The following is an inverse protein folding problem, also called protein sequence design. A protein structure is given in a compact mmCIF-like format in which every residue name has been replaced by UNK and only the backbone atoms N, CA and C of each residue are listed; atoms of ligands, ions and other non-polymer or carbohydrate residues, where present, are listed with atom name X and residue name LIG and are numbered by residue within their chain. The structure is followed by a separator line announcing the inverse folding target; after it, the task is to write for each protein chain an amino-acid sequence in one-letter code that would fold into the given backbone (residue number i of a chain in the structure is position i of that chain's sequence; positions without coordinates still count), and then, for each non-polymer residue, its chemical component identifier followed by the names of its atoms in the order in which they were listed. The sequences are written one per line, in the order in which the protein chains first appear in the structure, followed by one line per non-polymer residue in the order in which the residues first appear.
data_IF_195431689652
#
_entry.id   IF_195431689652
#
_cell.length_a   1.000
_cell.length_b   1.000
_cell.length_c   1.000
_cell.angle_alpha   90.00
_cell.angle_beta   90.00
_cell.angle_gamma   90.00
#
_symmetry.space_group_name_H-M   'P 1'
#
loop_
_entity.id
_entity.type
_entity.pdbx_description
1 polymer ?
#
# COMPACT_ATOMS: atom_id res chain seq x y z
N UNK A 1 6.53 42.24 -60.12
CA UNK A 1 6.32 43.30 -60.68
C UNK A 1 5.72 43.53 -59.70
N UNK A 2 5.91 45.14 -58.70
CA UNK A 2 5.26 46.40 -58.04
C UNK A 2 4.19 46.73 -58.38
N UNK A 3 3.50 47.70 -57.02
CA UNK A 3 2.13 48.61 -57.00
C UNK A 3 0.86 48.05 -57.09
N UNK A 4 0.16 48.52 -55.65
CA UNK A 4 0.23 49.88 -54.98
C UNK A 4 -0.69 50.15 -55.08
N UNK A 5 -1.57 51.11 -53.99
CA UNK A 5 -2.46 52.19 -54.07
C UNK A 5 -3.98 51.88 -53.21
N UNK A 6 -4.25 52.32 -52.16
CA UNK A 6 -4.69 53.52 -51.54
C UNK A 6 -5.54 54.25 -51.74
N UNK A 7 -6.16 54.36 -50.11
CA UNK A 7 -7.61 54.62 -49.62
C UNK A 7 -7.81 55.92 -50.51
N UNK A 8 -9.32 56.57 -49.96
CA UNK A 8 -9.77 57.89 -48.97
C UNK A 8 -10.64 57.34 -48.31
N UNK A 9 -10.93 57.32 -46.74
CA UNK A 9 -11.64 58.94 -45.58
C UNK A 9 -12.31 59.40 -46.34
N UNK A 10 -13.28 59.52 -45.26
CA UNK A 10 -13.78 60.85 -44.92
C UNK A 10 -14.41 61.23 -43.31
N UNK A 11 -13.94 61.65 -43.11
CA UNK A 11 -13.65 62.32 -41.61
C UNK A 11 -15.51 63.40 -41.61
N UNK A 12 -15.68 63.61 -40.05
CA UNK A 12 -16.89 64.40 -39.15
C UNK A 12 -16.38 64.83 -37.47
N UNK A 13 -15.76 65.91 -37.44
CA UNK A 13 -15.68 66.00 -36.38
C UNK A 13 -16.75 66.55 -35.79
N UNK A 14 -17.48 67.31 -34.15
CA UNK A 14 -16.29 68.09 -33.53
C UNK A 14 -17.12 67.71 -32.10
N UNK A 15 -16.16 68.01 -31.00
CA UNK A 15 -15.41 68.67 -29.86
C UNK A 15 -17.12 68.91 -28.41
N UNK A 16 -16.61 68.43 -27.42
CA UNK A 16 -16.64 69.01 -26.31
C UNK A 16 -15.72 68.76 -25.37
N UNK A 17 -15.12 70.03 -24.29
CA UNK A 17 -13.98 69.41 -23.31
C UNK A 17 -14.58 70.83 -22.58
N UNK A 18 -13.95 70.82 -21.45
CA UNK A 18 -13.49 69.88 -20.41
C UNK A 18 -13.82 70.01 -18.83
N UNK A 19 -13.40 68.73 -17.88
CA UNK A 19 -12.32 69.30 -16.46
C UNK A 19 -11.66 68.09 -15.90
N UNK A 20 -10.02 68.66 -15.87
CA UNK A 20 -9.43 67.85 -15.68
C UNK A 20 -9.24 67.42 -14.28
N UNK A 21 -8.97 66.11 -13.82
CA UNK A 21 -8.23 65.74 -13.06
C UNK A 21 -7.39 64.30 -12.77
N UNK A 22 -6.45 64.57 -12.11
CA UNK A 22 -5.00 63.94 -13.02
C UNK A 22 -4.76 62.71 -12.26
N UNK A 23 -4.38 61.15 -12.76
CA UNK A 23 -3.14 60.77 -13.10
C UNK A 23 -3.49 59.27 -13.08
N UNK A 24 -2.64 58.69 -14.51
CA UNK A 24 -2.06 57.58 -14.32
C UNK A 24 -3.02 56.33 -14.61
N UNK A 25 -2.45 55.73 -15.64
CA UNK A 25 -1.86 54.12 -16.70
C UNK A 25 -2.79 53.57 -17.07
N UNK A 26 -2.78 53.09 -17.87
CA UNK A 26 -3.32 52.38 -18.97
C UNK A 26 -3.04 50.68 -18.42
N UNK A 27 -3.44 49.79 -19.56
CA UNK A 27 -4.74 48.95 -18.89
C UNK A 27 -4.48 47.57 -19.19
N UNK A 28 -5.19 46.34 -18.76
CA UNK A 28 -5.89 44.95 -18.95
C UNK A 28 -5.17 44.05 -18.27
N UNK A 29 -6.08 43.60 -18.03
CA UNK A 29 -6.31 41.78 -17.58
C UNK A 29 -7.36 41.76 -17.21
N UNK A 30 -8.37 40.95 -18.07
CA UNK A 30 -9.94 40.68 -17.77
C UNK A 30 -9.44 39.73 -16.86
N UNK A 31 -10.38 40.05 -15.72
CA UNK A 31 -10.70 39.26 -14.21
C UNK A 31 -11.29 37.38 -14.81
N UNK A 32 -10.34 36.64 -14.51
CA UNK A 32 -11.21 35.11 -14.08
C UNK A 32 -11.99 35.00 -13.14
N UNK A 33 -13.16 34.89 -13.19
CA UNK A 33 -14.14 34.29 -11.61
C UNK A 33 -13.52 33.49 -11.08
N UNK A 34 -13.01 34.09 -9.79
CA UNK A 34 -12.69 32.50 -8.60
C UNK A 34 -14.01 32.43 -8.43
N UNK A 35 -13.40 30.81 -8.58
CA UNK A 35 -14.65 29.93 -8.15
C UNK A 35 -13.07 29.46 -7.23
N UNK A 36 -14.02 29.99 -5.83
CA UNK A 36 -13.19 29.50 -4.46
C UNK A 36 -12.70 27.91 -4.36
N UNK A 37 -11.32 27.73 -4.25
CA UNK A 37 -10.66 26.74 -3.90
C UNK A 37 -11.64 26.23 -2.29
N UNK A 38 -12.77 25.14 -2.48
CA UNK A 38 -12.63 24.36 -1.35
C UNK A 38 -11.31 23.84 -1.47
N UNK A 39 -10.93 23.84 -0.08
CA UNK A 39 -9.78 23.53 0.36
C UNK A 39 -10.58 21.83 1.00
N UNK A 40 -10.06 21.23 0.13
CA UNK A 40 -9.96 19.37 0.86
C UNK A 40 -9.35 19.22 1.80
N UNK A 41 -9.86 19.10 2.91
CA UNK A 41 -9.59 18.79 4.01
C UNK A 41 -8.51 17.44 3.51
N UNK A 42 -7.48 17.03 3.36
CA UNK A 42 -6.75 16.07 2.86
C UNK A 42 -7.07 15.12 4.72
N UNK A 43 -7.57 13.67 4.34
CA UNK A 43 -7.59 12.54 5.08
C UNK A 43 -6.09 12.14 4.78
N UNK A 44 -6.13 11.81 6.42
CA UNK A 44 -4.96 11.36 6.43
C UNK A 44 -5.18 9.48 6.08
N UNK A 45 -4.17 9.12 5.08
CA UNK A 45 -4.50 7.56 4.54
C UNK A 45 -4.28 6.83 5.49
N UNK A 46 -2.90 6.56 6.16
CA UNK A 46 -2.73 5.71 7.33
C UNK A 46 -3.99 5.33 8.76
N UNK A 47 -4.31 6.42 9.03
CA UNK A 47 -5.15 6.73 10.03
C UNK A 47 -6.48 6.06 9.81
N UNK A 48 -7.14 6.65 8.34
CA UNK A 48 -8.25 6.07 7.56
C UNK A 48 -7.89 4.22 7.63
N UNK A 49 -6.89 3.65 7.82
CA UNK A 49 -6.52 2.31 7.15
C UNK A 49 -6.70 1.57 8.61
N UNK A 50 -6.14 2.38 9.95
CA UNK A 50 -6.07 2.08 10.85
C UNK A 50 -7.82 1.96 11.57
N UNK A 51 -8.26 3.41 11.27
CA UNK A 51 -9.70 3.15 11.61
C UNK A 51 -10.54 1.99 10.98
N UNK A 52 -10.49 1.93 9.81
CA UNK A 52 -11.37 0.69 8.60
C UNK A 52 -10.73 -0.78 9.35
N UNK A 53 -9.90 -0.98 9.69
CA UNK A 53 -9.24 -2.17 10.60
C UNK A 53 -10.32 -2.25 12.02
N UNK A 54 -9.99 -1.59 12.41
CA UNK A 54 -10.60 -1.62 13.94
C UNK A 54 -12.50 -1.37 13.94
N UNK A 55 -13.33 -0.62 12.60
CA UNK A 55 -14.09 -0.50 12.08
C UNK A 55 -14.59 -2.42 11.44
N UNK A 56 -13.73 -2.82 10.92
CA UNK A 56 -14.01 -4.38 10.31
C UNK A 56 -14.44 -5.35 11.49
N UNK A 57 -13.27 -4.94 12.75
CA UNK A 57 -13.34 -5.72 14.12
C UNK A 57 -14.08 -5.57 14.57
N UNK A 58 -14.96 -4.53 14.89
CA UNK A 58 -16.33 -4.25 15.92
C UNK A 58 -17.48 -4.58 15.26
N UNK A 59 -17.59 -4.79 13.83
CA UNK A 59 -18.46 -5.61 12.97
C UNK A 59 -18.21 -6.90 13.14
N UNK A 60 -17.23 -7.65 13.51
CA UNK A 60 -16.85 -8.77 13.68
C UNK A 60 -17.19 -10.00 15.03
N UNK A 61 -16.87 -9.12 16.25
CA UNK A 61 -17.48 -8.51 17.52
C UNK A 61 -19.15 -8.17 17.47
N UNK A 62 -19.53 -7.92 16.28
CA UNK A 62 -20.81 -7.14 16.54
C UNK A 62 -21.10 -6.28 17.68
N UNK A 63 -19.80 -4.91 17.63
CA UNK A 63 -20.39 -3.79 18.33
C UNK A 63 -20.19 -2.70 17.37
N UNK A 64 -20.49 -2.31 16.04
CA UNK A 64 -20.42 -1.77 15.33
C UNK A 64 -21.48 -0.49 15.26
N UNK A 65 -21.78 -0.73 16.44
CA UNK A 65 -22.66 0.48 17.06
C UNK A 65 -22.53 1.51 18.00
N UNK A 66 -22.72 2.54 18.58
CA UNK A 66 -22.21 3.21 19.81
C UNK A 66 -22.61 2.64 21.20
N UNK A 67 -23.73 1.79 20.96
CA UNK A 67 -23.61 0.87 22.13
C UNK A 67 -22.69 -0.14 21.95
N UNK A 68 -22.04 -0.66 21.23
CA UNK A 68 -20.61 -1.69 21.16
C UNK A 68 -19.87 -1.16 22.39
N UNK A 69 -19.68 0.15 22.84
CA UNK A 69 -18.86 0.85 23.85
C UNK A 69 -19.06 0.33 25.08
N UNK A 70 -20.86 -0.16 25.49
CA UNK A 70 -21.10 -0.64 26.54
C UNK A 70 -21.44 -2.18 26.63
N UNK A 71 -21.33 -2.46 25.62
CA UNK A 71 -21.71 -4.13 25.27
C UNK A 71 -20.67 -5.05 25.82
N UNK A 72 -21.34 -5.99 26.71
CA UNK A 72 -19.99 -7.27 27.16
C UNK A 72 -20.60 -8.45 26.30
N UNK A 73 -20.31 -9.19 26.64
CA UNK A 73 -20.64 -10.41 26.06
C UNK A 73 -21.89 -10.85 26.84
N UNK A 74 -22.55 -11.67 25.70
CA UNK A 74 -23.80 -12.29 25.98
C UNK A 74 -24.85 -10.79 24.92
N UNK A 75 -24.00 -9.85 24.88
CA UNK A 75 -24.94 -8.27 24.65
C UNK A 75 -25.61 -7.64 25.83
N UNK A 76 -25.37 -8.45 27.16
CA UNK A 76 -25.42 -7.30 28.49
C UNK A 76 -24.91 -5.84 28.41
N UNK A 77 -25.27 -4.92 28.91
CA UNK A 77 -24.84 -3.89 28.96
C UNK A 77 -24.48 -3.05 30.04
N UNK A 78 -22.80 -2.74 30.61
CA UNK A 78 -22.61 -1.72 31.35
C UNK A 78 -22.73 -0.30 31.52
N UNK A 79 -22.82 0.51 32.43
CA UNK A 79 -22.89 1.45 32.78
C UNK A 79 -21.42 2.51 33.42
N UNK A 80 -21.19 1.71 34.27
CA UNK A 80 -19.86 1.95 34.98
C UNK A 80 -18.82 2.00 33.92
N UNK A 81 -18.54 3.58 33.41
CA UNK A 81 -17.34 3.59 32.45
C UNK A 81 -16.06 3.44 32.92
N UNK A 82 -15.67 3.70 34.50
CA UNK A 82 -14.88 4.01 34.96
C UNK A 82 -12.94 3.17 34.96
N UNK A 83 -13.70 1.95 34.84
CA UNK A 83 -12.54 1.26 34.43
C UNK A 83 -13.55 0.10 33.12
N UNK A 84 -12.55 -1.09 32.99
CA UNK A 84 -13.39 -2.40 32.39
C UNK A 84 -13.99 -3.08 33.50
N UNK A 85 -15.39 -3.51 33.06
CA UNK A 85 -16.28 -3.86 33.78
C UNK A 85 -15.73 -5.11 35.09
N UNK A 86 -14.72 -5.98 34.42
CA UNK A 86 -14.44 -7.39 35.30
C UNK A 86 -14.75 -8.55 35.52
N UNK A 87 -15.85 -8.37 34.29
CA UNK A 87 -17.27 -9.58 34.83
C UNK A 87 -17.33 -10.34 33.94
N UNK A 88 -17.54 -11.49 34.44
CA UNK A 88 -17.08 -13.13 33.49
C UNK A 88 -18.70 -13.50 33.21
N UNK A 89 -18.83 -13.00 32.54
CA UNK A 89 -20.96 -13.96 31.99
C UNK A 89 -20.64 -15.08 31.36
N UNK A 90 -21.56 -15.76 32.03
CA UNK A 90 -21.77 -17.29 31.32
C UNK A 90 -22.83 -16.99 30.44
N UNK A 91 -23.01 -17.42 29.00
CA UNK A 91 -23.63 -17.62 28.27
C UNK A 91 -23.83 -18.71 27.37
N UNK A 92 -24.95 -19.67 27.57
CA UNK A 92 -24.75 -21.19 26.50
C UNK A 92 -23.64 -21.86 27.07
N UNK A 93 -22.56 -22.21 26.50
CA UNK A 93 -21.50 -23.23 26.93
C UNK A 93 -19.67 -22.36 27.15
N UNK A 94 -20.20 -21.56 26.95
CA UNK A 94 -18.92 -19.75 27.32
C UNK A 94 -18.94 -19.44 28.53
N UNK A 95 -17.81 -18.99 28.90
CA UNK A 95 -18.10 -17.96 29.87
C UNK A 95 -16.79 -17.01 29.60
N UNK A 96 -17.32 -15.22 29.55
CA UNK A 96 -16.45 -14.60 28.58
C UNK A 96 -16.58 -13.09 29.83
N UNK A 97 -15.19 -12.89 29.81
CA UNK A 97 -15.31 -11.49 30.44
C UNK A 97 -14.68 -10.33 29.57
N UNK A 98 -15.44 -10.09 28.30
CA UNK A 98 -15.30 -9.36 26.89
C UNK A 98 -16.06 -8.42 27.53
N UNK A 99 -15.57 -7.23 27.07
CA UNK A 99 -16.33 -5.71 27.04
C UNK A 99 -15.93 -4.86 26.08
N UNK A 100 -16.93 -4.41 25.58
CA UNK A 100 -16.73 -3.14 25.16
C UNK A 100 -16.42 -3.16 23.48
N UNK A 101 -16.54 -1.96 22.70
CA UNK A 101 -16.50 -2.15 21.54
C UNK A 101 -15.36 -3.23 20.99
N UNK A 102 -14.59 -3.40 21.52
CA UNK A 102 -13.22 -4.22 20.61
C UNK A 102 -13.16 -5.87 22.20
N UNK A 103 -14.21 -5.65 22.52
CA UNK A 103 -14.18 -6.99 23.35
C UNK A 103 -13.36 -7.49 24.17
N UNK A 104 -12.43 -6.55 24.69
CA UNK A 104 -11.23 -6.47 25.54
C UNK A 104 -11.55 -7.56 26.98
N UNK A 105 -10.94 -8.71 27.30
CA UNK A 105 -10.79 -9.24 27.96
C UNK A 105 -10.25 -8.73 29.90
N UNK A 106 -10.79 -8.99 30.63
CA UNK A 106 -10.11 -8.82 31.91
C UNK A 106 -8.59 -9.04 31.98
N UNK A 107 -8.32 -10.09 31.68
CA UNK A 107 -6.87 -10.31 32.16
C UNK A 107 -5.90 -9.70 30.88
N UNK A 108 -6.40 -9.24 29.75
CA UNK A 108 -5.60 -8.18 28.95
C UNK A 108 -5.84 -6.56 29.19
N UNK A 109 -7.32 -6.26 30.23
CA UNK A 109 -7.20 -4.87 30.77
C UNK A 109 -6.14 -5.29 31.88
N UNK A 110 -5.67 -6.40 32.84
CA UNK A 110 -4.77 -5.84 34.10
C UNK A 110 -3.48 -6.35 32.96
N UNK A 111 -3.28 -7.03 32.03
CA UNK A 111 -1.67 -6.54 31.18
C UNK A 111 -1.59 -5.30 30.98
N UNK A 112 -2.49 -4.65 30.47
CA UNK A 112 -2.60 -3.33 29.90
C UNK A 112 -1.81 -2.17 31.45
N UNK A 113 -2.39 -2.64 32.48
CA UNK A 113 -2.22 -2.22 33.76
C UNK A 113 -0.98 -2.44 34.19
N UNK A 114 -0.14 -2.80 33.27
CA UNK A 114 1.17 -3.46 33.87
C UNK A 114 1.28 -4.99 35.13
N UNK A 115 -0.09 -5.71 34.88
CA UNK A 115 0.11 -6.98 36.18
C UNK A 115 0.46 -8.32 35.15
N UNK A 116 1.58 -8.24 35.61
CA UNK A 116 1.92 -9.82 34.83
C UNK A 116 1.02 -11.34 35.25
N UNK A 117 0.44 -11.46 33.79
CA UNK A 117 -0.68 -12.64 34.09
C UNK A 117 -0.18 -14.21 33.34
N UNK A 118 -0.53 -14.79 34.42
CA UNK A 118 0.15 -16.56 34.08
C UNK A 118 -0.67 -16.72 32.94
N UNK A 119 0.06 -18.03 32.53
CA UNK A 119 -0.31 -18.80 31.07
C UNK A 119 -2.28 -19.09 31.09
N UNK A 120 -3.07 -19.52 32.15
CA UNK A 120 -4.16 -19.57 32.61
C UNK A 120 -4.98 -18.15 32.45
N UNK A 121 -4.37 -17.10 32.60
CA UNK A 121 -5.02 -15.62 32.52
C UNK A 121 -5.21 -15.25 33.57
N UNK A 122 -4.62 -15.56 35.08
CA UNK A 122 -4.62 -15.54 36.28
C UNK A 122 -3.48 -14.26 36.24
N UNK A 123 -3.65 -13.34 37.49
CA UNK A 123 -2.86 -11.92 37.76
C UNK A 123 -1.82 -13.17 38.94
N UNK A 124 -0.39 -12.78 38.54
CA UNK A 124 0.62 -12.84 39.33
C UNK A 124 0.80 -12.45 40.97
N UNK A 125 0.12 -11.04 40.83
CA UNK A 125 0.56 -9.83 42.05
C UNK A 125 1.54 -8.89 41.61
N UNK A 126 2.63 -8.96 40.33
CA UNK A 126 3.49 -8.74 40.04
C UNK A 126 3.31 -7.46 38.97
N UNK A 127 3.79 -6.40 39.63
CA UNK A 127 3.78 -5.15 38.59
C UNK A 127 5.16 -5.34 38.07
N UNK A 128 4.87 -5.08 36.58
CA UNK A 128 5.98 -5.01 35.31
C UNK A 128 5.81 -3.70 34.89
N UNK A 129 6.50 -2.43 34.98
CA UNK A 129 6.33 -0.90 34.93
C UNK A 129 6.25 -1.00 33.19
N UNK A 130 7.15 -1.67 32.26
CA UNK A 130 7.14 -1.58 31.09
C UNK A 130 6.13 -1.84 30.16
N UNK A 131 5.15 -2.79 30.70
CA UNK A 131 3.92 -2.94 29.95
C UNK A 131 2.53 -2.18 30.88
N UNK A 132 2.73 -1.31 31.56
CA UNK A 132 1.66 -0.32 32.35
C UNK A 132 1.30 0.66 30.77
N UNK A 133 0.94 0.21 29.78
CA UNK A 133 0.08 0.89 29.05
C UNK A 133 -0.40 2.11 29.28
N UNK A 134 -1.50 1.62 30.49
CA UNK A 134 -2.56 2.79 30.74
C UNK A 134 -1.96 3.77 31.44
N UNK A 135 -0.74 4.00 32.20
CA UNK A 135 -0.20 5.03 32.37
C UNK A 135 0.88 5.83 31.78
N UNK A 136 1.34 4.71 30.71
CA UNK A 136 2.06 5.42 29.92
C UNK A 136 1.33 6.48 28.72
N UNK A 137 0.35 5.74 28.07
CA UNK A 137 -0.87 6.90 26.99
C UNK A 137 -1.33 7.57 28.19
N UNK A 138 -1.52 7.56 29.42
CA UNK A 138 -2.66 8.34 30.11
C UNK A 138 -3.99 7.86 29.80
N UNK A 139 -4.04 6.61 29.84
CA UNK A 139 -5.74 6.20 30.17
C UNK A 139 -6.23 6.18 31.25
N UNK A 140 -7.44 7.09 31.41
CA UNK A 140 -8.38 7.24 32.60
C UNK A 140 -9.16 6.68 32.95
N UNK A 141 -10.22 5.68 32.02
CA UNK A 141 -11.22 5.67 32.10
C UNK A 141 -11.25 3.93 31.04
N UNK A 142 -12.62 3.76 30.82
CA UNK A 142 -12.93 2.64 29.93
C UNK A 142 -14.14 3.35 29.29
N UNK A 143 -13.75 4.80 28.86
CA UNK A 143 -14.98 5.65 28.09
C UNK A 143 -14.92 4.92 26.37
N UNK A 144 -15.41 5.54 25.53
CA UNK A 144 -15.46 5.06 23.84
C UNK A 144 -13.97 5.82 23.68
N UNK A 145 -13.46 7.12 23.69
CA UNK A 145 -12.19 7.48 23.50
C UNK A 145 -11.12 6.46 23.92
N UNK A 146 -10.79 6.23 25.30
CA UNK A 146 -10.26 5.33 26.09
C UNK A 146 -10.38 3.74 25.13
N UNK A 147 -11.10 2.99 24.68
CA UNK A 147 -11.50 1.51 24.37
C UNK A 147 -10.45 1.95 23.05
N UNK A 148 -11.12 3.08 22.14
CA UNK A 148 -10.14 2.79 20.82
C UNK A 148 -8.98 2.96 21.06
N UNK A 149 -8.38 4.03 21.91
CA UNK A 149 -6.65 3.82 22.41
C UNK A 149 -5.87 2.51 23.21
N UNK A 150 -6.81 2.07 23.83
CA UNK A 150 -6.49 0.48 24.01
C UNK A 150 -7.07 -0.48 22.97
N UNK A 151 -7.43 -0.56 22.14
CA UNK A 151 -7.44 -1.63 20.85
C UNK A 151 -6.07 -1.11 20.07
N UNK A 152 -5.24 0.49 19.67
CA UNK A 152 -4.46 0.92 18.97
C UNK A 152 -3.08 0.16 20.07
N UNK A 153 -3.03 0.02 21.33
CA UNK A 153 -2.24 -0.32 22.34
C UNK A 153 -2.06 -1.59 22.02
N UNK A 154 -3.13 -2.51 22.09
CA UNK A 154 -2.98 -3.90 21.58
C UNK A 154 -2.10 -4.17 20.35
N UNK A 155 -3.46 -3.20 19.65
CA UNK A 155 -2.49 -3.83 18.24
C UNK A 155 -0.75 -3.19 18.27
N UNK A 156 -0.43 -2.39 18.57
CA UNK A 156 1.42 -1.73 18.93
C UNK A 156 1.83 -3.01 19.45
N UNK A 157 1.80 -4.08 21.00
CA UNK A 157 2.32 -4.44 21.83
C UNK A 157 1.97 -5.74 22.25
N UNK A 158 0.53 -5.87 21.89
CA UNK A 158 0.52 -7.52 22.72
C UNK A 158 0.90 -8.76 21.59
N UNK A 159 0.99 -8.43 20.76
CA UNK A 159 1.23 -9.61 19.62
C UNK A 159 2.87 -9.60 19.13
N UNK A 160 3.08 -8.09 18.53
CA UNK A 160 4.03 -7.49 17.43
C UNK A 160 3.94 -6.65 17.28
N UNK A 161 4.91 -5.73 17.35
CA UNK A 161 4.96 -4.38 17.12
C UNK A 161 4.15 -4.29 15.34
N UNK A 162 4.92 -5.62 14.58
CA UNK A 162 5.06 -5.53 13.45
C UNK A 162 3.04 -5.73 13.36
N UNK A 163 2.15 -5.64 13.89
CA UNK A 163 0.74 -5.99 13.51
C UNK A 163 0.29 -4.76 12.91
N UNK A 164 -0.08 -3.35 14.40
CA UNK A 164 -0.08 -2.18 13.49
C UNK A 164 0.76 -1.73 12.39
N UNK A 165 1.77 -2.48 12.44
CA UNK A 165 2.71 -1.72 10.89
C UNK A 165 1.87 -2.25 9.61
N UNK A 166 1.78 -3.51 9.75
CA UNK A 166 1.05 -4.43 8.70
C UNK A 166 -0.49 -3.17 8.32
N UNK A 167 -1.09 -3.16 9.46
CA UNK A 167 -2.49 -2.39 9.01
C UNK A 167 -1.81 -1.28 8.46
N UNK A 168 -0.94 0.00 8.56
CA UNK A 168 -0.32 1.40 8.49
C UNK A 168 -0.38 0.85 6.81
N UNK A 169 0.54 -0.38 6.19
CA UNK A 169 1.11 -0.33 5.29
C UNK A 169 0.27 -0.97 4.40
N UNK A 170 -1.49 -1.62 4.63
CA UNK A 170 -2.08 -1.79 4.06
C UNK A 170 -2.21 -3.29 3.92
N UNK A 171 -1.57 -4.16 4.45
CA UNK A 171 -1.27 -5.36 4.76
C UNK A 171 -2.15 -6.33 5.03
N UNK A 172 -3.91 -6.12 5.31
CA UNK A 172 -4.56 -6.39 6.01
C UNK A 172 -5.01 -8.05 6.50
N UNK A 173 -4.97 -8.38 5.12
CA UNK A 173 -4.65 -10.07 5.10
C UNK A 173 -4.19 -10.90 6.26
N UNK A 174 -2.67 -10.06 6.25
CA UNK A 174 -1.46 -10.60 6.68
C UNK A 174 -1.27 -10.25 7.94
N UNK A 175 -2.06 -9.37 8.33
CA UNK A 175 -2.12 -8.56 9.64
C UNK A 175 -3.21 -9.51 10.44
N UNK A 176 -4.37 -9.60 9.59
CA UNK A 176 -5.37 -10.66 10.56
C UNK A 176 -5.13 -12.24 10.62
N UNK A 177 -4.19 -12.85 9.67
CA UNK A 177 -4.19 -14.14 9.73
C UNK A 177 -2.88 -14.43 11.14
N UNK A 178 -2.32 -13.69 10.70
CA UNK A 178 -0.58 -13.38 11.69
C UNK A 178 -1.22 -13.39 13.29
N UNK A 179 -1.78 -12.05 13.24
CA UNK A 179 -1.67 -11.13 14.39
C UNK A 179 -3.15 -11.32 14.82
N UNK A 180 -4.21 -10.58 14.36
CA UNK A 180 -5.69 -10.15 14.55
C UNK A 180 -6.14 -11.76 15.22
N UNK A 181 -6.22 -12.80 13.95
CA UNK A 181 -6.76 -14.28 14.87
C UNK A 181 -6.43 -14.66 16.04
N UNK A 182 -5.63 -14.47 16.33
CA UNK A 182 -4.96 -14.67 17.92
C UNK A 182 -5.47 -14.35 19.01
N UNK A 183 -5.97 -12.51 18.50
CA UNK A 183 -6.10 -11.60 19.25
C UNK A 183 -7.87 -11.67 19.66
N UNK A 184 -8.49 -11.97 18.96
CA UNK A 184 -10.33 -11.54 18.62
C UNK A 184 -10.94 -13.02 17.13
N UNK A 185 -11.80 -13.91 18.33
CA UNK A 185 -11.82 -15.06 17.94
C UNK A 185 -12.96 -14.85 16.31
N UNK A 186 -13.48 -13.88 17.06
CA UNK A 186 -14.04 -13.42 15.49
C UNK A 186 -13.47 -12.95 14.17
N UNK A 187 -12.40 -12.78 14.16
CA UNK A 187 -11.10 -12.56 13.39
C UNK A 187 -10.30 -13.96 12.30
N UNK A 188 -10.25 -14.49 10.93
CA UNK A 188 -9.58 -15.24 10.35
C UNK A 188 -8.34 -15.50 10.40
N UNK A 189 -7.48 -16.38 10.90
CA UNK A 189 -8.39 -17.98 10.67
C UNK A 189 -9.02 -17.79 12.41
N UNK A 190 -10.19 -18.91 11.91
CA UNK A 190 -10.70 -19.43 13.42
C UNK A 190 -9.62 -20.33 14.30
N UNK A 191 -9.47 -19.86 15.64
CA UNK A 191 -8.44 -20.36 16.32
C UNK A 191 -8.83 -20.82 17.67
N UNK A 192 -10.43 -20.41 18.01
CA UNK A 192 -10.93 -20.96 19.03
C UNK A 192 -12.11 -21.35 19.14
N UNK A 193 -12.61 -22.18 17.98
CA UNK A 193 -13.36 -22.89 17.86
C UNK A 193 -15.28 -21.96 17.62
N UNK A 194 -15.27 -20.78 18.41
CA UNK A 194 -16.04 -19.63 17.95
C UNK A 194 -16.62 -19.29 16.61
N UNK A 195 -17.97 -18.57 16.46
CA UNK A 195 -18.08 -18.84 15.11
C UNK A 195 -17.30 -17.14 14.60
N UNK A 196 -16.73 -17.57 13.42
CA UNK A 196 -15.50 -16.53 12.57
C UNK A 196 -16.01 -15.90 11.44
N UNK A 197 -15.64 -15.23 11.31
CA UNK A 197 -15.89 -13.97 9.88
C UNK A 197 -14.86 -15.00 8.78
N UNK A 198 -15.20 -14.69 7.39
CA UNK A 198 -14.57 -15.77 6.40
C UNK A 198 -13.40 -14.50 5.63
N UNK A 199 -12.59 -15.08 5.72
CA UNK A 199 -11.49 -13.58 5.59
C UNK A 199 -11.95 -12.80 3.93
N UNK A 200 -12.58 -13.59 2.94
CA UNK A 200 -12.92 -12.62 2.02
C UNK A 200 -14.02 -11.21 2.56
N UNK A 201 -14.72 -12.22 3.46
CA UNK A 201 -16.04 -11.14 4.03
C UNK A 201 -15.66 -9.98 4.45
N UNK A 202 -14.60 -10.12 5.45
CA UNK A 202 -13.52 -9.35 6.58
C UNK A 202 -12.88 -8.21 5.50
N UNK A 203 -12.30 -8.98 4.83
CA UNK A 203 -11.62 -7.98 3.74
C UNK A 203 -12.35 -7.20 2.90
N UNK A 204 -13.71 -7.66 2.64
CA UNK A 204 -14.98 -6.62 2.00
C UNK A 204 -15.30 -5.64 2.85
N UNK A 205 -15.35 -6.11 4.43
CA UNK A 205 -16.03 -5.02 5.49
C UNK A 205 -15.06 -4.27 5.29
N UNK A 206 -13.71 -4.39 5.26
CA UNK A 206 -12.26 -3.75 5.52
C UNK A 206 -12.39 -2.63 4.39
N UNK A 207 -12.55 -2.96 3.04
CA UNK A 207 -12.34 -2.15 1.92
C UNK A 207 -13.57 -0.99 2.05
N UNK A 208 -14.65 -1.77 2.14
CA UNK A 208 -16.15 -0.63 2.86
C UNK A 208 -15.49 0.23 3.67
N UNK A 209 -15.10 0.12 4.50
CA UNK A 209 -14.73 0.89 5.97
C UNK A 209 -13.91 1.79 5.43
N UNK A 210 -12.76 1.58 5.12
CA UNK A 210 -12.00 1.96 4.41
C UNK A 210 -12.10 3.31 3.43
N UNK A 211 -12.95 3.15 2.76
CA UNK A 211 -13.70 3.78 1.72
C UNK A 211 -14.55 5.32 2.66
N UNK A 212 -14.65 5.07 3.21
CA UNK A 212 -16.03 5.56 4.38
C UNK A 212 -14.90 6.65 5.29
N UNK A 213 -14.15 6.12 6.04
CA UNK A 213 -12.92 6.57 6.36
C UNK A 213 -12.32 7.76 5.57
N UNK A 214 -11.80 7.49 4.46
CA UNK A 214 -10.99 8.33 3.29
C UNK A 214 -12.11 9.40 2.94
N UNK A 215 -13.74 9.50 3.10
CA UNK A 215 -14.60 10.32 3.08
C UNK A 215 -14.53 10.89 3.73
N UNK A 216 -13.94 10.29 5.37
CA UNK A 216 -14.34 11.00 6.32
C UNK A 216 -16.31 11.36 6.66
N UNK A 217 -16.43 10.29 6.57
CA UNK A 217 -18.08 9.71 6.88
C UNK A 217 -18.55 9.20 7.27
N UNK A 218 -17.95 8.57 8.65
CA UNK A 218 -17.57 7.68 9.99
C UNK A 218 -17.38 8.59 11.24
N UNK A 219 -18.32 8.15 11.97
CA UNK A 219 -18.11 9.17 13.32
C UNK A 219 -17.96 8.01 14.56
N UNK A 220 -17.84 6.62 14.01
CA UNK A 220 -18.13 5.78 14.93
C UNK A 220 -16.69 5.34 16.30
N UNK A 221 -15.86 5.50 15.54
CA UNK A 221 -14.35 5.97 16.31
C UNK A 221 -13.96 7.10 16.57
N UNK A 222 -13.86 7.24 18.13
CA UNK A 222 -13.88 8.35 18.85
C UNK A 222 -12.35 8.58 18.83
N UNK A 223 -11.51 8.33 17.99
CA UNK A 223 -9.94 8.93 17.94
C UNK A 223 -10.55 10.22 17.48
N UNK A 224 -9.55 11.03 17.72
CA UNK A 224 -9.05 12.38 16.88
C UNK A 224 -8.04 12.35 16.02
N UNK A 225 -8.13 13.56 14.56
CA UNK A 225 -7.40 13.07 13.34
C UNK A 225 -5.66 13.47 14.36
N UNK A 226 -4.45 12.74 13.92
CA UNK A 226 -3.59 12.40 14.52
C UNK A 226 -2.88 12.23 15.43
N UNK A 227 -4.16 10.91 15.59
CA UNK A 227 -4.05 9.96 16.96
C UNK A 227 -2.81 8.73 16.82
N UNK A 228 -2.33 8.76 15.78
CA UNK A 228 -0.96 7.64 15.41
C UNK A 228 0.22 8.43 16.05
N UNK A 229 0.46 9.71 16.18
CA UNK A 229 1.45 10.51 16.28
C UNK A 229 1.53 10.22 18.21
N UNK A 230 0.47 10.01 19.21
CA UNK A 230 0.66 9.66 20.30
C UNK A 230 1.41 8.12 20.29
N UNK A 231 1.22 7.52 19.34
CA UNK A 231 1.80 6.13 19.25
C UNK A 231 2.90 6.13 18.62
N UNK A 232 3.64 7.11 18.05
CA UNK A 232 4.98 7.14 17.78
C UNK A 232 4.70 6.91 15.87
N UNK A 233 3.63 7.25 15.47
CA UNK A 233 3.89 7.05 13.76
C UNK A 233 3.43 8.38 13.14
N UNK A 234 4.66 8.79 12.05
CA UNK A 234 4.01 10.04 12.24
C UNK A 234 3.16 10.20 10.30
N UNK A 235 2.05 9.74 10.65
CA UNK A 235 0.84 9.26 9.81
C UNK A 235 0.30 10.96 8.97
N UNK A 236 -0.04 12.01 9.74
CA UNK A 236 -0.75 12.75 9.23
C UNK A 236 0.26 14.28 8.87
N UNK A 237 1.65 14.15 9.00
CA UNK A 237 2.28 15.12 9.23
C UNK A 237 3.11 15.55 7.83
N UNK A 238 2.41 15.39 6.92
CA UNK A 238 2.55 16.13 5.63
C UNK A 238 1.51 16.12 4.41
N UNK A 239 0.93 17.79 5.32
CA UNK A 239 -0.34 18.26 3.91
C UNK A 239 0.66 19.59 3.62
N UNK A 240 1.98 18.96 3.24
CA UNK A 240 2.49 20.47 2.02
C UNK A 240 2.89 19.51 1.26
N UNK A 241 2.71 20.14 -0.10
CA UNK A 241 3.06 19.60 -1.36
C UNK A 241 5.16 19.65 -1.38
N UNK A 242 5.88 18.55 -0.79
CA UNK A 242 6.88 18.19 -0.89
C UNK A 242 6.96 17.00 -1.88
N UNK A 243 7.62 16.96 -2.69
CA UNK A 243 8.36 16.04 -3.32
C UNK A 243 9.39 15.14 -2.13
N UNK A 244 9.16 14.34 -1.01
CA UNK A 244 10.04 13.38 -0.46
C UNK A 244 9.23 12.46 -0.12
N UNK A 245 9.72 11.15 -0.72
CA UNK A 245 8.93 9.63 -0.42
C UNK A 245 9.67 8.87 0.50
N UNK A 246 8.35 8.68 1.01
CA UNK A 246 9.11 7.95 2.41
C UNK A 246 10.03 6.79 2.48
N UNK A 247 11.17 6.58 2.69
CA UNK A 247 12.08 5.79 2.54
C UNK A 247 12.09 4.04 3.28
N UNK A 248 11.58 3.18 2.43
CA UNK A 248 11.62 2.14 3.58
C UNK A 248 12.84 1.56 3.93
N UNK A 249 12.80 0.71 4.92
CA UNK A 249 14.07 0.18 5.26
C UNK A 249 14.93 -0.35 5.06
N UNK A 250 14.82 -0.36 3.97
CA UNK A 250 15.89 -0.36 2.89
C UNK A 250 16.40 1.17 2.02
N UNK A 251 15.88 1.76 2.54
CA UNK A 251 16.61 3.40 2.36
C UNK A 251 16.08 3.81 1.15
N UNK A 252 14.75 2.95 0.15
CA UNK A 252 14.21 3.60 -0.91
C UNK A 252 12.58 3.85 -0.73
N UNK A 253 11.87 4.45 -1.60
CA UNK A 253 10.56 4.87 -0.95
C UNK A 253 9.52 3.19 -1.79
N UNK A 254 8.60 2.26 -1.19
CA UNK A 254 7.49 1.39 -1.91
C UNK A 254 6.85 2.41 -3.57
N UNK A 255 7.38 1.92 -4.26
CA UNK A 255 6.24 2.11 -6.06
C UNK A 255 5.15 0.56 -6.24
N UNK A 256 4.35 1.12 -6.24
CA UNK A 256 3.43 0.31 -6.69
C UNK A 256 2.34 0.91 -7.86
N UNK A 257 2.86 0.67 -8.75
CA UNK A 257 2.18 0.91 -10.06
C UNK A 257 1.17 0.15 -10.90
N UNK A 258 1.07 -0.85 -10.17
CA UNK A 258 -0.52 -1.47 -10.27
C UNK A 258 -2.00 -1.12 -10.81
N UNK A 259 -2.57 0.24 -9.84
CA UNK A 259 -3.17 0.85 -10.10
C UNK A 259 -3.33 1.73 -11.60
N UNK A 260 -1.69 1.82 -11.87
CA UNK A 260 -1.64 3.01 -13.85
C UNK A 260 -1.90 1.59 -14.44
N UNK A 261 -0.73 1.07 -14.35
CA UNK A 261 0.10 0.23 -15.29
C UNK A 261 -0.88 -0.84 -15.60
N UNK A 262 -2.21 -1.45 -16.40
CA UNK A 262 -2.74 -2.87 -16.69
C UNK A 262 -2.18 -3.82 -16.76
N UNK A 263 -1.83 -5.50 -16.31
CA UNK A 263 -1.56 -6.14 -16.46
C UNK A 263 -2.11 -6.49 -17.74
N UNK A 264 -1.33 -7.36 -18.65
CA UNK A 264 -1.71 -8.12 -20.04
C UNK A 264 -1.11 -9.57 -20.00
N UNK A 265 -1.61 -10.37 -20.77
CA UNK A 265 -0.99 -11.89 -21.45
C UNK A 265 -0.49 -11.77 -22.69
N UNK A 266 0.28 -12.90 -22.52
CA UNK A 266 1.31 -12.81 -24.01
C UNK A 266 -0.41 -13.79 -24.77
N UNK A 267 -1.22 -14.45 -24.55
CA UNK A 267 -1.93 -15.38 -25.07
C UNK A 267 -3.47 -14.70 -25.32
N UNK A 268 -2.77 -13.43 -25.60
CA UNK A 268 -4.07 -12.72 -26.00
C UNK A 268 -4.48 -12.97 -27.76
N UNK A 269 -5.20 -13.05 -28.12
CA UNK A 269 -5.67 -13.41 -29.76
C UNK A 269 -4.78 -11.97 -30.32
N UNK A 270 -5.06 -11.24 -30.42
CA UNK A 270 -4.04 -9.88 -30.80
C UNK A 270 -2.89 -10.17 -31.38
N UNK A 271 -2.20 -11.15 -30.54
CA UNK A 271 -0.50 -11.72 -31.43
C UNK A 271 -0.75 -12.67 -31.93
N UNK A 272 -2.32 -13.41 -32.23
CA UNK A 272 -2.27 -14.00 -33.43
C UNK A 272 -2.51 -15.89 -32.91
N UNK A 273 -2.01 -16.74 -33.61
CA UNK A 273 -2.10 -18.20 -33.59
C UNK A 273 -1.38 -18.39 -31.41
N UNK A 274 -1.48 -19.37 -31.69
CA UNK A 274 -0.78 -20.14 -30.26
C UNK A 274 0.48 -20.19 -30.37
N UNK A 275 1.26 -20.78 -31.77
CA UNK A 275 2.68 -20.84 -31.81
C UNK A 275 3.36 -19.23 -31.49
N UNK A 276 2.72 -18.35 -32.19
CA UNK A 276 2.75 -16.52 -32.00
C UNK A 276 2.87 -16.18 -30.64
N UNK A 277 1.65 -16.66 -30.27
CA UNK A 277 1.39 -16.46 -28.64
C UNK A 277 2.83 -16.90 -27.87
N UNK A 278 3.35 -18.07 -28.00
CA UNK A 278 4.03 -18.82 -27.23
C UNK A 278 5.21 -17.78 -27.46
N UNK A 279 5.62 -17.08 -28.28
CA UNK A 279 7.07 -16.04 -28.58
C UNK A 279 6.69 -14.51 -28.58
N UNK A 280 5.09 -14.50 -27.96
CA UNK A 280 4.65 -13.40 -27.75
C UNK A 280 5.04 -11.99 -26.48
N UNK A 281 5.90 -12.88 -25.45
CA UNK A 281 6.44 -12.20 -24.32
C UNK A 281 6.74 -10.81 -24.56
N UNK A 282 8.00 -10.71 -25.02
CA UNK A 282 8.54 -9.60 -25.37
C UNK A 282 7.63 -8.21 -25.77
N UNK A 283 6.65 -8.85 -27.04
CA UNK A 283 5.57 -7.92 -27.82
C UNK A 283 4.61 -7.46 -26.53
N UNK A 284 4.26 -8.11 -25.76
CA UNK A 284 3.12 -8.18 -25.14
C UNK A 284 3.61 -6.94 -23.79
N UNK A 285 5.35 -7.11 -23.27
CA UNK A 285 6.05 -6.08 -22.28
C UNK A 285 6.28 -4.82 -23.20
N UNK A 286 6.23 -4.60 -24.71
CA UNK A 286 6.38 -3.52 -25.15
C UNK A 286 4.67 -2.67 -25.04
N UNK A 287 3.73 -3.54 -25.30
CA UNK A 287 2.50 -3.17 -25.85
C UNK A 287 2.00 -2.50 -24.12
N UNK A 288 2.34 -3.44 -23.30
CA UNK A 288 2.21 -2.55 -21.44
C UNK A 288 3.30 -0.95 -21.50
N UNK A 289 4.26 -1.14 -21.99
CA UNK A 289 4.93 0.33 -22.22
C UNK A 289 4.45 0.75 -22.87
N UNK A 290 3.36 0.81 -24.37
CA UNK A 290 3.07 1.81 -25.15
C UNK A 290 1.87 2.53 -24.86
N UNK A 291 1.26 1.39 -23.85
CA UNK A 291 -0.31 1.77 -22.94
C UNK A 291 -0.01 2.53 -21.92
N UNK A 292 1.46 2.71 -21.35
CA UNK A 292 1.74 3.54 -20.23
C UNK A 292 2.07 4.77 -21.19
N UNK A 293 2.28 5.21 -22.27
CA UNK A 293 2.36 6.47 -22.42
C UNK A 293 3.74 6.04 -22.98
N UNK A 294 4.88 5.17 -22.89
CA UNK A 294 5.97 5.13 -23.52
C UNK A 294 5.98 4.28 -24.82
N UNK A 295 7.84 4.26 -25.06
CA UNK A 295 7.95 3.33 -26.04
C UNK A 295 8.26 1.98 -26.38
N UNK A 296 8.22 1.27 -27.46
CA UNK A 296 8.57 -0.18 -27.28
C UNK A 296 9.93 -0.18 -27.30
N UNK A 297 10.88 -1.08 -26.68
CA UNK A 297 12.12 -1.33 -26.07
C UNK A 297 13.23 -2.05 -27.64
N UNK A 298 14.16 -1.56 -27.64
CA UNK A 298 15.19 -2.08 -28.64
C UNK A 298 16.31 -2.51 -27.97
N UNK A 299 17.29 -3.51 -29.20
CA UNK A 299 18.64 -3.68 -28.09
C UNK A 299 19.67 -2.89 -28.29
N UNK A 300 19.28 -1.57 -28.89
CA UNK A 300 20.61 -0.98 -28.87
C UNK A 300 20.34 -0.29 -27.61
N UNK A 301 19.32 -0.29 -26.85
CA UNK A 301 19.23 0.75 -26.04
C UNK A 301 18.75 -0.51 -24.40
N UNK A 302 20.20 -0.83 -23.55
CA UNK A 302 19.62 -1.51 -22.61
C UNK A 302 21.18 -2.07 -21.77
N UNK A 303 20.86 -2.43 -20.28
CA UNK A 303 21.73 -3.01 -19.63
C UNK A 303 21.85 -4.73 -19.60
N UNK A 304 23.10 -4.99 -19.94
CA UNK A 304 23.38 -6.57 -19.81
C UNK A 304 23.81 -6.89 -18.63
N UNK A 305 23.07 -7.39 -17.52
CA UNK A 305 23.36 -7.30 -16.01
C UNK A 305 24.28 -8.91 -16.23
N UNK A 306 23.67 -10.07 -16.59
CA UNK A 306 24.19 -11.22 -17.10
C UNK A 306 24.47 -12.09 -18.11
N UNK A 307 25.17 -12.82 -18.51
CA UNK A 307 25.48 -13.18 -19.36
C UNK A 307 25.79 -14.86 -19.56
N UNK A 308 25.26 -15.65 -19.65
CA UNK A 308 25.47 -17.12 -19.90
C UNK A 308 27.04 -17.92 -20.48
N UNK A 309 27.71 -18.34 -19.62
CA UNK A 309 29.34 -18.97 -19.79
C UNK A 309 29.04 -19.83 -20.99
N UNK A 310 30.17 -19.87 -21.71
CA UNK A 310 30.22 -20.83 -23.01
C UNK A 310 29.83 -22.12 -23.10
N UNK A 311 30.13 -22.81 -21.33
CA UNK A 311 29.78 -24.13 -21.47
C UNK A 311 28.28 -24.47 -20.63
N UNK A 312 27.14 -23.18 -20.84
CA UNK A 312 25.63 -23.28 -20.15
C UNK A 312 25.59 -23.71 -18.91
N UNK A 313 26.93 -23.70 -17.63
CA UNK A 313 27.17 -24.30 -16.53
C UNK A 313 26.40 -23.26 -15.45
N UNK A 314 26.47 -22.09 -15.90
CA UNK A 314 26.30 -21.04 -15.25
C UNK A 314 26.25 -19.28 -15.55
N UNK A 315 25.25 -18.44 -15.17
CA UNK A 315 25.38 -16.78 -15.42
C UNK A 315 26.11 -16.08 -15.16
N UNK A 316 27.32 -15.48 -15.51
CA UNK A 316 28.22 -14.18 -15.13
C UNK A 316 27.61 -12.98 -14.90
N UNK A 317 27.33 -12.82 -13.90
CA UNK A 317 26.96 -11.39 -13.36
C UNK A 317 27.77 -10.21 -13.64
N UNK A 318 27.55 -9.19 -14.34
CA UNK A 318 28.21 -7.67 -14.44
C UNK A 318 27.86 -7.19 -13.72
N UNK A 319 28.35 -6.86 -12.52
CA UNK A 319 28.17 -6.58 -11.32
C UNK A 319 28.26 -4.72 -11.31
N UNK A 320 29.33 -3.89 -12.41
CA UNK A 320 29.05 -2.64 -12.50
C UNK A 320 28.12 -1.86 -13.34
N UNK A 321 27.50 -3.73 -14.62
CA UNK A 321 26.42 -3.05 -15.12
C UNK A 321 25.17 -3.08 -14.54
N UNK A 322 25.20 -4.30 -13.87
CA UNK A 322 23.67 -4.56 -12.92
C UNK A 322 23.57 -3.07 -11.85
N UNK A 323 24.68 -2.74 -10.88
CA UNK A 323 24.50 -1.72 -10.50
C UNK A 323 23.98 -0.39 -11.31
N UNK A 324 24.30 -0.11 -12.13
CA UNK A 324 23.80 0.90 -13.40
C UNK A 324 22.50 0.70 -13.39
N UNK A 325 22.09 -0.30 -14.30
CA UNK A 325 20.62 -0.89 -14.46
C UNK A 325 19.69 -0.60 -13.06
N UNK A 326 20.05 -1.12 -12.18
CA UNK A 326 19.31 -0.41 -10.79
C UNK A 326 19.59 0.67 -10.89
N UNK A 327 20.46 1.56 -11.20
CA UNK A 327 20.14 2.90 -10.58
C UNK A 327 18.98 4.06 -11.43
N UNK A 328 18.67 2.56 -12.82
CA UNK A 328 18.40 3.32 -13.85
C UNK A 328 16.85 3.01 -12.96
N UNK A 329 16.52 1.59 -13.29
CA UNK A 329 15.33 1.26 -12.82
C UNK A 329 14.55 1.81 -12.09
N UNK A 330 15.58 2.30 -10.65
CA UNK A 330 14.66 3.21 -9.69
C UNK A 330 14.57 4.55 -10.01
N UNK A 331 15.42 5.54 -11.31
CA UNK A 331 15.25 6.74 -11.66
C UNK A 331 13.54 6.35 -12.56
N UNK A 332 13.59 5.12 -13.46
CA UNK A 332 12.10 5.28 -13.83
C UNK A 332 11.24 4.88 -13.10
N UNK A 333 11.24 3.89 -12.01
CA UNK A 333 10.03 3.87 -10.90
C UNK A 333 9.62 5.01 -10.66
N UNK A 334 10.20 5.69 -10.29
CA UNK A 334 10.11 7.38 -9.44
C UNK A 334 9.28 8.32 -10.19
N UNK A 335 9.39 8.10 -11.95
CA UNK A 335 8.75 8.60 -12.72
C UNK A 335 7.36 7.99 -13.01
N UNK A 336 7.38 6.97 -12.27
CA UNK A 336 5.96 6.15 -12.37
C UNK A 336 5.97 5.74 -13.81
N UNK A 337 7.28 5.30 -14.38
CA UNK A 337 7.49 4.50 -15.89
C UNK A 337 7.52 3.18 -15.20
N UNK A 338 6.69 1.95 -15.97
CA UNK A 338 7.00 0.82 -15.90
C UNK A 338 8.49 0.54 -16.76
N UNK A 339 9.20 -0.54 -16.37
CA UNK A 339 10.59 -1.01 -17.26
C UNK A 339 10.43 -2.50 -17.87
N UNK A 340 10.96 -3.04 -18.65
CA UNK A 340 10.48 -3.90 -19.61
C UNK A 340 12.31 -4.76 -19.12
N UNK A 341 11.75 -5.87 -18.29
CA UNK A 341 13.20 -6.79 -18.44
C UNK A 341 13.04 -8.08 -18.93
N UNK A 342 14.81 -7.89 -19.32
CA UNK A 342 14.60 -9.73 -19.60
C UNK A 342 15.17 -10.76 -18.68
N UNK A 343 14.68 -11.85 -18.46
CA UNK A 343 15.15 -12.75 -17.50
C UNK A 343 15.35 -14.24 -18.37
N UNK A 344 16.31 -14.92 -17.45
CA UNK A 344 17.21 -16.58 -17.64
C UNK A 344 16.01 -17.05 -16.74
N UNK A 345 15.36 -18.04 -16.92
CA UNK A 345 14.56 -19.16 -16.59
C UNK A 345 15.43 -20.50 -16.59
N UNK A 346 16.46 -20.72 -17.31
CA UNK A 346 16.67 -22.01 -17.84
C UNK A 346 18.11 -21.92 -18.29
N UNK A 347 19.44 -21.99 -18.06
CA UNK A 347 20.59 -22.82 -18.65
C UNK A 347 20.27 -23.36 -20.30
N UNK A 348 21.19 -23.00 -21.02
CA UNK A 348 21.17 -23.16 -22.68
C UNK A 348 19.94 -23.37 -22.95
N UNK A 349 18.99 -22.60 -22.74
CA UNK A 349 17.89 -22.29 -23.34
C UNK A 349 17.90 -21.30 -24.78
N UNK A 350 17.36 -22.61 -25.97
CA UNK A 350 17.29 -21.54 -27.00
C UNK A 350 17.93 -21.18 -27.93
N UNK A 351 19.67 -21.53 -27.57
CA UNK A 351 21.07 -21.15 -27.75
C UNK A 351 20.97 -20.96 -29.22
N UNK A 352 20.27 -21.66 -30.39
CA UNK A 352 20.35 -20.91 -31.78
C UNK A 352 19.87 -19.67 -31.96
N UNK A 353 18.77 -19.18 -31.13
CA UNK A 353 17.81 -17.99 -32.08
C UNK A 353 18.10 -17.61 -30.27
N UNK A 354 18.86 -16.82 -29.63
CA UNK A 354 18.85 -16.21 -28.83
C UNK A 354 20.69 -15.72 -28.88
N UNK A 355 20.57 -14.14 -29.36
CA UNK A 355 21.66 -13.28 -29.36
C UNK A 355 22.87 -13.29 -28.11
N UNK A 356 21.97 -13.18 -27.19
CA UNK A 356 22.44 -12.78 -25.99
C UNK A 356 23.23 -14.49 -24.95
N UNK A 357 22.46 -15.24 -25.28
CA UNK A 357 21.71 -16.73 -24.97
C UNK A 357 21.91 -16.93 -23.81
N UNK A 358 20.75 -15.59 -23.14
CA UNK A 358 20.63 -15.41 -21.21
C UNK A 358 19.67 -15.06 -21.35
N UNK A 359 18.82 -14.13 -21.98
CA UNK A 359 17.66 -13.84 -22.00
C UNK A 359 16.53 -14.67 -22.62
N UNK A 360 15.77 -15.45 -21.88
CA UNK A 360 14.49 -16.60 -22.76
C UNK A 360 13.32 -15.91 -22.79
N UNK A 361 13.33 -15.21 -21.57
CA UNK A 361 11.74 -14.60 -21.39
C UNK A 361 11.63 -13.35 -21.04
N UNK A 362 10.44 -12.43 -21.02
CA UNK A 362 10.15 -11.20 -20.83
C UNK A 362 9.53 -10.67 -19.30
N UNK A 363 9.41 -9.87 -18.61
CA UNK A 363 8.53 -9.27 -17.77
C UNK A 363 8.50 -7.68 -17.66
N UNK A 364 7.30 -7.47 -17.09
CA UNK A 364 7.55 -5.95 -16.83
C UNK A 364 7.88 -5.25 -15.03
N UNK A 365 8.80 -4.89 -14.78
CA UNK A 365 8.86 -4.14 -13.37
C UNK A 365 8.07 -2.85 -13.14
N UNK A 366 7.08 -3.08 -12.47
CA UNK A 366 6.04 -2.05 -12.52
C UNK A 366 6.44 -1.48 -11.05
N UNK A 367 7.04 -1.57 -10.28
CA UNK A 367 7.01 -1.11 -8.89
C UNK A 367 8.39 -1.95 -8.02
N UNK A 368 8.38 -1.36 -6.45
CA UNK A 368 9.68 -1.81 -5.79
C UNK A 368 9.01 -1.70 -4.27
N UNK A 369 9.89 -2.70 -3.47
CA UNK A 369 9.40 -2.78 -2.19
C UNK A 369 10.59 -2.98 -1.21
N UNK A 370 10.19 -3.36 0.44
CA UNK A 370 11.25 -3.94 1.26
C UNK A 370 10.43 -4.82 2.04
N UNK A 371 11.20 -6.14 2.30
CA UNK A 371 10.79 -7.07 3.03
C UNK A 371 11.69 -7.39 3.96
N UNK A 372 11.96 -7.72 5.62
CA UNK A 372 13.22 -7.96 5.64
C UNK A 372 14.25 -7.21 5.73
N UNK A 373 14.38 -5.97 5.13
CA UNK A 373 15.37 -5.34 4.65
C UNK A 373 16.69 -6.51 3.93
N UNK A 374 15.21 -6.56 2.85
CA UNK A 374 15.90 -7.03 1.59
C UNK A 374 14.72 -6.07 0.64
N UNK A 375 15.08 -5.58 -0.95
CA UNK A 375 14.57 -4.82 -1.16
C UNK A 375 14.29 -5.84 -2.16
N UNK A 376 13.07 -5.80 -2.52
CA UNK A 376 12.52 -6.17 -4.42
C UNK A 376 12.16 -4.93 -5.17
N UNK A 377 11.76 -5.82 -6.55
CA UNK A 377 10.56 -5.43 -7.33
C UNK A 377 9.87 -6.14 -7.39
N UNK A 378 8.52 -5.55 -8.08
CA UNK A 378 7.31 -6.31 -7.96
C UNK A 378 7.36 -6.17 -9.97
N UNK A 379 6.71 -7.45 -10.34
CA UNK A 379 7.23 -7.66 -11.70
C UNK A 379 5.28 -8.31 -12.33
N UNK A 380 4.96 -8.15 -13.31
CA UNK A 380 4.05 -9.04 -14.23
C UNK A 380 5.10 -9.90 -15.24
N UNK A 381 4.20 -10.81 -14.70
CA UNK A 381 4.66 -12.15 -15.47
C UNK A 381 3.44 -12.69 -16.62
N UNK A 382 4.05 -11.66 -17.76
CA UNK A 382 3.34 -11.68 -19.18
C UNK A 382 3.02 -13.49 -19.73
N UNK A 383 3.89 -14.01 -19.36
CA UNK A 383 4.17 -15.39 -19.95
C UNK A 383 2.85 -16.44 -19.58
N UNK A 384 1.93 -16.07 -18.71
CA UNK A 384 0.79 -17.14 -18.64
C UNK A 384 -0.78 -16.21 -18.67
N UNK A 385 -1.27 -16.85 -18.93
CA UNK A 385 -2.84 -16.74 -19.01
C UNK A 385 -3.72 -16.38 -18.05
N UNK A 386 -2.87 -16.99 -16.66
CA UNK A 386 -3.84 -16.56 -15.70
C UNK A 386 -3.43 -14.95 -14.81
N UNK A 387 -4.62 -14.23 -15.05
CA UNK A 387 -4.15 -13.03 -14.41
C UNK A 387 -3.70 -13.03 -12.69
N UNK A 388 -4.36 -13.52 -11.95
CA UNK A 388 -4.03 -14.13 -10.68
C UNK A 388 -2.32 -14.58 -10.15
N UNK A 389 -1.98 -15.40 -11.50
CA UNK A 389 -0.22 -15.62 -11.34
C UNK A 389 0.37 -14.82 -11.89
N UNK A 390 -0.01 -14.27 -12.84
CA UNK A 390 0.79 -12.85 -13.75
C UNK A 390 1.46 -11.64 -13.68
N UNK A 391 -0.06 -11.48 -12.07
CA UNK A 391 0.23 -9.71 -11.66
C UNK A 391 0.31 -10.26 -10.05
N UNK A 392 0.50 -11.75 -9.84
CA UNK A 392 0.42 -11.69 -8.30
C UNK A 392 1.38 -11.01 -7.59
N UNK A 393 1.18 -10.25 -5.69
CA UNK A 393 1.87 -9.41 -4.63
C UNK A 393 3.58 -10.43 -5.09
N UNK A 394 2.86 -11.96 -4.77
CA UNK A 394 4.85 -12.43 -4.76
C UNK A 394 5.30 -12.45 -6.20
N UNK A 395 5.32 -12.65 -7.20
CA UNK A 395 6.04 -11.82 -8.49
C UNK A 395 7.02 -11.02 -8.15
N UNK A 396 8.21 -11.38 -6.99
CA UNK A 396 8.85 -10.42 -6.50
C UNK A 396 10.41 -10.58 -7.24
N UNK A 397 10.87 -9.95 -7.57
CA UNK A 397 12.58 -9.92 -7.59
C UNK A 397 13.62 -9.37 -6.54
N UNK A 398 14.00 -9.99 -5.82
CA UNK A 398 14.89 -9.71 -4.97
C UNK A 398 16.53 -9.16 -5.17
N UNK A 399 16.93 -7.83 -4.73
CA UNK A 399 18.16 -7.29 -4.84
C UNK A 399 19.29 -8.35 -4.32
N UNK A 400 19.89 -8.75 -4.73
CA UNK A 400 21.44 -9.42 -4.05
C UNK A 400 22.32 -7.73 -3.69
N UNK A 401 22.16 -7.21 -3.10
CA UNK A 401 23.66 -6.07 -2.77
C UNK A 401 24.48 -6.39 -2.65
N UNK A 402 25.04 -7.55 -2.72
CA UNK A 402 26.90 -8.09 -2.95
C UNK A 402 26.78 -8.20 -4.61
N UNK A 403 25.96 -8.14 -5.26
CA UNK A 403 26.36 -8.12 -7.00
C UNK A 403 25.58 -7.39 -7.87
N UNK A 404 24.54 -6.96 -7.06
CA UNK A 404 23.19 -6.07 -7.54
C UNK A 404 22.43 -7.05 -8.70
N UNK A 405 22.60 -8.34 -8.36
CA UNK A 405 21.66 -9.34 -9.53
C UNK A 405 20.54 -8.68 -8.39
N UNK A 406 18.68 -9.13 -9.57
CA UNK A 406 17.93 -9.38 -9.37
C UNK A 406 17.06 -10.60 -9.77
N UNK A 407 16.70 -11.65 -8.42
CA UNK A 407 16.47 -12.82 -8.66
C UNK A 407 15.48 -12.98 -7.89
N UNK A 408 14.27 -14.18 -8.02
CA UNK A 408 12.83 -14.09 -7.94
C UNK A 408 11.77 -15.22 -8.32
N UNK A 409 11.31 -16.04 -7.99
CA UNK A 409 10.46 -16.95 -8.50
C UNK A 409 8.94 -16.12 -9.36
N UNK A 410 8.70 -16.66 -10.01
CA UNK A 410 7.28 -16.72 -10.79
C UNK A 410 6.36 -17.41 -10.12
N UNK A 411 4.64 -16.64 -10.02
CA UNK A 411 4.07 -17.20 -9.11
C UNK A 411 2.87 -18.32 -10.45
N UNK A 412 3.23 -18.13 -11.37
CA UNK A 412 2.94 -19.27 -12.49
C UNK A 412 3.19 -20.49 -12.61
N UNK A 413 4.27 -20.61 -12.56
CA UNK A 413 5.28 -22.19 -12.45
C UNK A 413 6.22 -22.51 -11.59
N UNK A 414 6.96 -21.22 -11.04
CA UNK A 414 7.54 -21.54 -9.83
C UNK A 414 8.81 -21.55 -10.21
N UNK A 415 9.06 -20.72 -11.85
CA UNK A 415 10.50 -21.07 -12.34
C UNK A 415 11.32 -19.76 -11.20
N UNK A 416 12.44 -20.06 -11.65
CA UNK A 416 12.92 -19.04 -10.83
C UNK A 416 13.99 -18.34 -12.07
N UNK A 417 13.94 -16.87 -11.80
CA UNK A 417 14.27 -15.68 -12.88
C UNK A 417 15.70 -15.57 -12.28
N UNK A 418 16.95 -15.14 -13.26
CA UNK A 418 17.76 -13.82 -12.96
C UNK A 418 17.04 -13.12 -14.09
N UNK A 419 17.72 -11.91 -13.75
CA UNK A 419 17.14 -10.97 -14.64
C UNK A 419 18.68 -10.48 -15.14
N UNK A 420 18.70 -11.16 -17.02
CA UNK A 420 19.73 -10.56 -17.77
C UNK A 420 19.81 -9.23 -18.59
N UNK A 421 18.76 -8.73 -18.73
CA UNK A 421 18.12 -7.86 -19.34
C UNK A 421 17.76 -6.01 -18.57
N UNK A 422 17.74 -5.34 -18.29
CA UNK A 422 17.10 -4.31 -17.96
C UNK A 422 17.10 -2.83 -19.16
N UNK A 423 16.10 -3.08 -19.99
CA UNK A 423 15.82 -2.14 -21.41
C UNK A 423 15.60 -0.71 -20.87
N UNK A 424 16.02 0.11 -21.74
CA UNK A 424 15.67 1.65 -21.34
C UNK A 424 14.32 2.09 -21.95
N UNK A 425 13.43 2.34 -21.18
CA UNK A 425 12.16 3.27 -22.06
C UNK A 425 12.89 4.19 -23.13
#
# INVERSE_FOLDING_TARGET
LYISTKSPIINVDIEEKPKVLDNGRSPWKMEKSEVGKEEKNKVCECEARVRAYMRMLRKGEGTNTDKGYTKQYSGKHFSDMSKHPENVITAGKYSSSAAGAYQIMQYTWWWLNGEKITDDNKKTGIYEKDHDYIKKYGIKDFSAESQDKLCIIILKYKRSQNFLNLIIDNKIQEATETYGSYEWASLPPGRYGQPIQIMDEALAEYEKCLKEELKGTSNIIKLKKGFLKEFGYNCCEDAKPTKDSVKNNCGKTDIDLRGKIKWQTQFDAKWGDRNKQNTACKKTCDDILINSGLKATSLSNLFQTAIENSDHTKLIINKIVSQKAIEYLDKELEKGHPIQAGVDHGLGYKINNNVDHSTDHFVVIIGRGCENNKPYYLFYDVGTGFKDKGANNMNRLYLDVSDYSLKGKTIYNGNFYTVTQIRKN
#
